data_IF_148772474562
#
_entry.id   IF_148772474562
#
_cell.length_a   1.000
_cell.length_b   1.000
_cell.length_c   1.000
_cell.angle_alpha   90.00
_cell.angle_beta   90.00
_cell.angle_gamma   90.00
#
_symmetry.space_group_name_H-M   'P 1'
#
loop_
_entity.id
_entity.type
_entity.pdbx_description
1 polymer ?
#
# COMPACT_ATOMS: atom_id res chain seq x y z
N UNK A 1 8.66 12.17 -11.80
CA UNK A 1 7.24 12.55 -12.28
C UNK A 1 6.20 11.92 -12.53
N UNK A 2 6.46 10.16 -13.21
CA UNK A 2 5.11 9.12 -13.11
C UNK A 2 4.54 8.84 -11.74
N UNK A 3 6.18 8.60 -10.51
CA UNK A 3 5.29 8.12 -9.38
C UNK A 3 4.65 8.99 -8.75
N UNK A 4 4.34 10.24 -8.86
CA UNK A 4 3.53 10.73 -8.46
C UNK A 4 1.68 10.70 -8.54
N UNK A 5 1.98 10.55 -9.67
CA UNK A 5 0.68 10.66 -9.85
C UNK A 5 -0.06 9.04 -10.08
N UNK A 6 1.02 7.86 -10.07
CA UNK A 6 0.39 6.28 -9.58
C UNK A 6 -0.56 6.21 -8.61
N UNK A 7 -1.03 6.72 -7.16
CA UNK A 7 -1.31 6.86 -6.44
C UNK A 7 -3.15 6.99 -6.37
N UNK A 8 -3.19 8.33 -7.83
CA UNK A 8 -4.12 9.04 -8.28
C UNK A 8 -4.91 8.56 -9.00
N UNK A 9 -3.77 7.56 -10.28
CA UNK A 9 -3.83 6.59 -10.87
C UNK A 9 -4.88 5.34 -10.74
N UNK A 10 -4.35 5.31 -10.07
CA UNK A 10 -4.55 3.74 -9.10
C UNK A 10 -5.90 4.36 -8.25
N UNK A 11 -6.39 4.93 -7.63
CA UNK A 11 -7.87 5.31 -7.49
C UNK A 11 -8.85 5.91 -8.27
N UNK A 12 -8.10 6.16 -9.75
CA UNK A 12 -9.50 6.51 -10.72
C UNK A 12 -9.79 5.25 -11.46
N UNK A 13 -8.41 4.04 -11.60
CA UNK A 13 -8.87 2.72 -12.02
C UNK A 13 -10.04 2.38 -11.08
N UNK A 14 -9.88 2.31 -9.70
CA UNK A 14 -10.43 1.60 -8.78
C UNK A 14 -11.95 2.31 -8.71
N UNK A 15 -12.40 3.04 -9.35
CA UNK A 15 -13.61 3.97 -9.63
C UNK A 15 -14.04 3.63 -10.71
N UNK A 16 -13.37 3.03 -11.63
CA UNK A 16 -14.21 2.70 -13.32
C UNK A 16 -14.10 1.51 -13.27
N UNK A 17 -12.94 0.66 -13.23
CA UNK A 17 -12.69 -0.79 -13.64
C UNK A 17 -13.88 -1.79 -12.76
N UNK A 18 -13.75 -2.00 -11.86
CA UNK A 18 -15.15 -2.74 -11.32
C UNK A 18 -16.62 -2.55 -12.17
N UNK A 19 -16.34 -1.36 -12.26
CA UNK A 19 -18.21 -0.95 -13.03
C UNK A 19 -18.09 -1.59 -14.83
N UNK A 20 -16.82 -1.27 -15.44
CA UNK A 20 -16.57 -1.77 -16.69
C UNK A 20 -16.56 -2.90 -16.58
N UNK A 21 -15.45 -3.52 -16.18
CA UNK A 21 -15.50 -5.41 -15.83
C UNK A 21 -16.81 -6.31 -15.34
N UNK A 22 -17.50 -5.55 -14.44
CA UNK A 22 -18.86 -5.92 -14.64
C UNK A 22 -19.96 -6.14 -15.49
N UNK A 23 -19.89 -5.04 -15.93
CA UNK A 23 -20.85 -4.86 -17.63
C UNK A 23 -20.55 -5.89 -18.39
N UNK A 24 -19.39 -6.00 -18.80
CA UNK A 24 -18.55 -6.62 -19.51
C UNK A 24 -18.79 -8.20 -19.43
N UNK A 25 -18.81 -8.38 -18.02
CA UNK A 25 -18.89 -9.91 -18.12
C UNK A 25 -20.44 -10.41 -17.87
N UNK A 26 -21.35 -9.57 -17.56
CA UNK A 26 -22.51 -9.73 -17.39
C UNK A 26 -23.30 -9.61 -19.02
N UNK A 27 -22.98 -9.03 -20.09
CA UNK A 27 -22.88 -9.02 -21.68
C UNK A 27 -22.54 -9.98 -21.59
N UNK A 28 -21.56 -10.72 -21.92
CA UNK A 28 -20.61 -11.88 -22.21
C UNK A 28 -21.58 -13.08 -21.24
N UNK A 29 -21.52 -13.22 -20.36
CA UNK A 29 -22.49 -13.81 -19.62
C UNK A 29 -23.81 -14.40 -20.65
N UNK A 30 -24.60 -13.19 -20.23
CA UNK A 30 -25.58 -13.20 -20.85
C UNK A 30 -25.89 -13.66 -22.21
N UNK A 31 -24.40 -13.17 -23.16
CA UNK A 31 -24.74 -13.65 -25.06
C UNK A 31 -24.40 -15.47 -24.92
N UNK A 32 -23.66 -16.02 -24.09
CA UNK A 32 -23.26 -17.31 -23.54
C UNK A 32 -24.55 -17.77 -23.53
N UNK A 33 -25.71 -17.63 -21.93
CA UNK A 33 -26.53 -18.54 -21.51
C UNK A 33 -27.81 -18.11 -22.35
N UNK A 34 -28.67 -17.31 -22.98
CA UNK A 34 -29.06 -16.83 -23.84
C UNK A 34 -28.94 -17.24 -25.19
N UNK A 35 -29.40 -17.98 -25.77
CA UNK A 35 -28.96 -18.45 -27.18
C UNK A 35 -30.98 -18.43 -27.99
N UNK A 36 -30.69 -17.58 -28.69
CA UNK A 36 -32.00 -17.50 -29.48
C UNK A 36 -32.98 -17.43 -29.65
N UNK A 37 -33.82 -18.14 -28.57
CA UNK A 37 -35.10 -18.26 -28.06
C UNK A 37 -35.23 -18.04 -26.88
N UNK A 38 -34.58 -17.47 -25.84
CA UNK A 38 -35.03 -17.38 -24.74
C UNK A 38 -34.74 -15.24 -25.08
N UNK A 39 -36.07 -14.63 -24.31
CA UNK A 39 -35.96 -13.08 -24.14
C UNK A 39 -34.83 -13.21 -22.93
N UNK A 40 -34.48 -11.97 -23.07
CA UNK A 40 -32.58 -11.52 -22.67
C UNK A 40 -33.25 -10.51 -21.65
N UNK A 41 -32.86 -10.88 -20.37
CA UNK A 41 -33.64 -9.69 -19.33
C UNK A 41 -33.29 -8.51 -20.08
N UNK A 42 -34.24 -7.43 -19.67
CA UNK A 42 -33.87 -5.88 -20.32
C UNK A 42 -33.48 -5.01 -19.50
N UNK A 43 -32.39 -4.17 -19.81
CA UNK A 43 -31.67 -3.32 -19.25
C UNK A 43 -33.10 -2.27 -18.18
N UNK A 44 -33.05 -2.10 -16.79
CA UNK A 44 -34.24 -1.75 -16.02
C UNK A 44 -34.85 -2.37 -15.32
N UNK A 45 -34.93 -3.92 -15.68
CA UNK A 45 -35.44 -4.93 -15.60
C UNK A 45 -34.96 -5.47 -13.81
N UNK A 46 -35.99 -6.04 -12.54
CA UNK A 46 -35.39 -6.27 -11.84
C UNK A 46 -34.12 -7.51 -11.31
N UNK A 47 -34.76 -8.70 -12.31
CA UNK A 47 -33.64 -9.22 -12.62
C UNK A 47 -32.36 -8.67 -13.23
N UNK A 48 -32.52 -8.25 -14.39
CA UNK A 48 -30.93 -7.52 -14.98
C UNK A 48 -30.02 -7.02 -13.98
N UNK A 49 -30.76 -5.92 -12.64
CA UNK A 49 -29.80 -5.05 -11.61
C UNK A 49 -29.51 -6.41 -10.48
N UNK A 50 -30.17 -8.02 -10.03
CA UNK A 50 -29.51 -8.77 -9.40
C UNK A 50 -28.46 -9.22 -9.66
N UNK A 51 -28.63 -9.71 -11.03
CA UNK A 51 -27.48 -10.39 -11.93
C UNK A 51 -26.11 -9.81 -11.87
N UNK A 52 -26.08 -7.99 -12.12
CA UNK A 52 -25.42 -7.11 -12.12
C UNK A 52 -24.54 -7.24 -10.88
N UNK A 53 -25.69 -6.88 -9.95
CA UNK A 53 -25.45 -6.99 -8.44
C UNK A 53 -23.97 -7.98 -7.78
N UNK A 54 -25.04 -9.03 -8.29
CA UNK A 54 -23.95 -10.47 -7.97
C UNK A 54 -22.89 -10.58 -8.43
N UNK A 55 -22.58 -10.50 -9.89
CA UNK A 55 -21.25 -10.17 -10.68
C UNK A 55 -20.29 -9.33 -10.23
N UNK A 56 -21.18 -8.01 -10.00
CA UNK A 56 -20.21 -6.88 -9.04
C UNK A 56 -19.67 -7.36 -7.67
N UNK A 57 -20.49 -7.95 -6.83
CA UNK A 57 -20.10 -8.21 -5.55
C UNK A 57 -18.91 -9.47 -5.72
N UNK A 58 -18.87 -10.30 -7.03
CA UNK A 58 -17.74 -11.43 -6.86
C UNK A 58 -16.78 -10.86 -7.45
N UNK A 59 -16.78 -9.84 -8.53
CA UNK A 59 -15.53 -9.27 -8.92
C UNK A 59 -14.62 -8.36 -7.86
N UNK A 60 -15.46 -7.52 -7.70
CA UNK A 60 -15.06 -6.78 -6.05
C UNK A 60 -14.19 -7.48 -4.99
N UNK A 61 -15.26 -8.77 -4.92
CA UNK A 61 -14.45 -9.84 -4.05
C UNK A 61 -13.14 -10.45 -4.29
N UNK A 62 -13.54 -10.55 -5.46
CA UNK A 62 -12.16 -11.58 -6.21
C UNK A 62 -10.64 -9.93 -6.16
N UNK A 63 -10.74 -9.26 -6.50
CA UNK A 63 -10.27 -8.09 -6.90
C UNK A 63 -9.46 -8.07 -5.03
N UNK A 64 -10.70 -7.38 -4.58
CA UNK A 64 -9.48 -7.62 -3.61
C UNK A 64 -9.09 -8.40 -3.09
N UNK A 65 -9.02 -10.05 -2.57
CA UNK A 65 -8.42 -10.95 -2.53
C UNK A 65 -6.82 -10.55 -2.94
N UNK A 66 -7.18 -10.35 -4.45
CA UNK A 66 -5.98 -10.25 -5.13
C UNK A 66 -5.10 -9.50 -4.85
N UNK A 67 -5.56 -8.48 -4.33
CA UNK A 67 -4.74 -6.97 -3.62
C UNK A 67 -4.72 -7.49 -2.30
N UNK A 68 -5.13 -8.26 -1.53
CA UNK A 68 -4.42 -8.77 -0.41
C UNK A 68 -3.28 -9.50 -0.59
N UNK A 69 -3.40 -10.43 -1.72
CA UNK A 69 -2.55 -11.29 -2.10
C UNK A 69 -1.28 -10.65 -2.62
N UNK A 70 -1.38 -9.86 -2.85
CA UNK A 70 -0.28 -8.91 -4.10
C UNK A 70 0.24 -7.96 -2.97
N UNK A 71 -0.30 -7.37 -2.27
CA UNK A 71 -0.04 -6.68 -1.27
C UNK A 71 0.80 -7.51 -0.21
N UNK A 72 0.28 -8.69 0.60
CA UNK A 72 1.52 -9.63 1.26
C UNK A 72 2.66 -10.38 0.27
N UNK A 73 2.47 -10.50 -0.79
CA UNK A 73 3.95 -10.88 -1.55
C UNK A 73 4.50 -9.80 -2.16
N UNK A 74 4.45 -8.70 -1.68
CA UNK A 74 5.59 -7.35 -2.40
C UNK A 74 5.99 -6.63 -0.91
N UNK A 75 5.34 -7.33 0.11
CA UNK A 75 5.81 -6.91 1.25
C UNK A 75 6.96 -6.95 1.55
N UNK A 76 8.19 -5.51 1.57
CA UNK A 76 9.36 -5.60 2.03
C UNK A 76 9.27 -6.38 3.63
N UNK A 77 10.75 -6.69 3.90
CA UNK A 77 10.52 -7.23 4.36
C UNK A 77 11.45 -5.79 5.68
N UNK A 78 10.76 -5.96 6.77
CA UNK A 78 11.25 -4.85 8.16
C UNK A 78 12.70 -5.29 8.75
N UNK A 79 13.73 -4.15 9.30
CA UNK A 79 15.30 -4.13 9.29
C UNK A 79 15.13 -4.88 10.55
N UNK A 80 14.30 -5.35 11.46
CA UNK A 80 14.26 -6.80 12.57
C UNK A 80 14.05 -7.41 11.62
N UNK A 81 13.24 -8.08 10.76
CA UNK A 81 13.46 -8.92 10.19
C UNK A 81 14.56 -9.29 9.20
N UNK A 82 15.17 -8.72 8.49
CA UNK A 82 16.28 -8.72 7.87
C UNK A 82 17.43 -8.73 8.74
N UNK A 83 17.64 -8.16 9.94
CA UNK A 83 18.63 -8.85 11.13
C UNK A 83 18.33 -9.99 11.48
N UNK A 84 17.06 -10.63 11.35
CA UNK A 84 16.80 -12.04 12.00
C UNK A 84 16.80 -11.38 13.66
N UNK A 85 15.96 -10.38 13.97
CA UNK A 85 15.94 -9.91 15.39
C UNK A 85 14.20 -9.49 15.95
N UNK A 86 14.19 -10.19 17.05
CA UNK A 86 12.78 -9.60 17.14
C UNK A 86 12.65 -8.42 18.31
N UNK A 87 11.98 -7.33 17.55
CA UNK A 87 11.27 -6.10 17.78
C UNK A 87 11.32 -5.87 19.50
N UNK A 88 10.53 -6.91 19.74
CA UNK A 88 10.27 -7.08 21.66
C UNK A 88 11.38 -7.24 22.41
N UNK A 89 12.39 -7.69 22.06
CA UNK A 89 13.88 -8.79 23.05
C UNK A 89 14.96 -7.89 22.27
N UNK A 90 15.11 -6.90 21.72
CA UNK A 90 16.44 -6.34 20.71
C UNK A 90 16.89 -5.80 21.81
N UNK A 91 18.09 -6.36 22.44
CA UNK A 91 19.23 -5.16 23.03
C UNK A 91 20.12 -4.77 21.89
N UNK A 92 20.94 -3.69 22.42
CA UNK A 92 22.07 -3.50 21.95
C UNK A 92 23.27 -4.63 21.99
N UNK A 93 23.55 -5.18 22.52
CA UNK A 93 24.17 -6.54 22.29
C UNK A 93 23.90 -7.44 21.18
N UNK A 94 22.60 -7.38 21.20
CA UNK A 94 22.20 -8.50 20.22
C UNK A 94 22.06 -8.16 18.63
N UNK A 95 22.25 -7.09 18.46
CA UNK A 95 21.86 -5.71 17.29
C UNK A 95 23.60 -5.92 16.92
N UNK A 96 24.36 -5.68 17.47
CA UNK A 96 26.14 -5.62 16.80
C UNK A 96 26.35 -7.17 16.73
N UNK A 97 25.93 -8.12 17.44
CA UNK A 97 26.45 -9.64 17.49
C UNK A 97 25.57 -9.88 15.70
N UNK A 98 23.93 -9.62 15.82
CA UNK A 98 23.75 -9.89 14.15
C UNK A 98 24.18 -9.44 13.30
N UNK A 99 24.63 -8.18 13.45
CA UNK A 99 24.95 -7.18 12.25
C UNK A 99 26.95 -8.16 12.08
N UNK A 100 27.50 -8.04 13.18
CA UNK A 100 28.77 -8.70 12.52
C UNK A 100 28.66 -10.07 12.18
N UNK A 101 27.82 -11.03 12.82
CA UNK A 101 27.46 -12.30 11.78
C UNK A 101 27.02 -12.06 10.10
N UNK A 102 26.25 -10.84 9.88
CA UNK A 102 25.78 -10.32 8.39
C UNK A 102 26.97 -9.73 7.92
N UNK A 103 27.48 -8.80 8.17
CA UNK A 103 28.99 -8.42 7.61
C UNK A 103 29.91 -9.36 7.36
N UNK A 104 30.13 -10.25 7.67
CA UNK A 104 30.88 -11.22 7.43
C UNK A 104 30.40 -12.32 6.10
N UNK A 105 29.22 -12.68 6.49
CA UNK A 105 28.53 -13.34 5.34
C UNK A 105 28.32 -12.58 3.90
N UNK A 106 28.09 -11.41 3.91
CA UNK A 106 27.63 -10.83 2.69
C UNK A 106 28.71 -9.80 2.60
N UNK A 107 30.23 -9.83 3.44
CA UNK A 107 31.36 -9.29 2.74
C UNK A 107 31.58 -8.88 1.22
N UNK A 108 31.41 -7.76 0.61
CA UNK A 108 31.57 -7.44 -0.78
C UNK A 108 33.20 -8.55 -1.54
N UNK A 109 34.27 -8.36 -0.43
CA UNK A 109 35.03 -8.76 -0.57
C UNK A 109 35.17 -10.07 -0.68
N UNK A 110 34.37 -11.04 0.30
CA UNK A 110 34.57 -12.43 0.37
C UNK A 110 33.19 -12.99 -0.06
N UNK A 111 32.41 -12.37 -0.89
CA UNK A 111 31.08 -12.99 -1.81
C UNK A 111 31.03 -11.83 -2.87
N UNK A 112 31.00 -12.70 -3.97
CA UNK A 112 31.14 -12.15 -5.42
C UNK A 112 30.20 -12.34 -5.96
N UNK A 113 28.69 -12.81 -5.28
CA UNK A 113 27.77 -12.52 -5.51
C UNK A 113 27.34 -11.62 -5.80
N UNK A 114 26.22 -11.19 -7.16
CA UNK A 114 25.77 -9.87 -7.31
C UNK A 114 24.68 -9.19 -6.93
N UNK A 115 24.38 -10.30 -6.16
CA UNK A 115 23.16 -9.77 -5.26
C UNK A 115 24.06 -9.29 -3.63
N UNK A 116 25.13 -9.54 -3.41
CA UNK A 116 25.60 -9.96 -1.90
C UNK A 116 25.94 -8.47 -1.56
N UNK A 117 26.72 -7.30 -2.56
CA UNK A 117 26.58 -6.01 -2.43
C UNK A 117 25.09 -5.08 -2.37
N UNK A 118 23.53 -5.80 -2.91
CA UNK A 118 22.69 -5.09 -2.74
C UNK A 118 22.00 -5.60 -1.24
N UNK A 119 22.31 -6.27 -0.89
CA UNK A 119 21.97 -7.00 0.57
C UNK A 119 22.95 -6.44 1.49
N UNK A 120 24.01 -6.08 1.26
CA UNK A 120 25.08 -5.82 2.29
C UNK A 120 24.43 -4.65 2.59
N UNK A 121 24.61 -3.13 1.63
CA UNK A 121 23.89 -1.77 1.62
C UNK A 121 22.74 -2.08 2.04
N UNK A 122 22.03 -2.58 2.12
CA UNK A 122 20.37 -2.70 2.94
C UNK A 122 20.57 -2.82 4.40
N UNK A 123 21.76 -3.91 4.39
CA UNK A 123 22.17 -4.85 6.35
C UNK A 123 22.46 -3.14 6.83
N UNK A 124 23.41 -2.90 6.39
CA UNK A 124 24.43 -1.49 6.62
C UNK A 124 23.42 -0.13 6.98
N UNK A 125 22.13 0.02 5.99
CA UNK A 125 21.02 0.78 6.55
C UNK A 125 19.97 0.51 7.86
N UNK A 126 19.69 -0.71 7.77
CA UNK A 126 18.97 -1.36 8.94
C UNK A 126 20.01 -1.35 10.30
N UNK A 127 21.30 -1.74 10.14
CA UNK A 127 22.60 -1.31 11.22
C UNK A 127 22.24 -0.31 11.92
N UNK A 128 22.32 0.83 11.06
CA UNK A 128 22.54 2.47 11.39
C UNK A 128 21.68 3.07 11.83
N UNK A 129 20.01 2.35 11.55
CA UNK A 129 18.90 3.00 11.75
C UNK A 129 18.51 2.69 12.97
N UNK A 130 18.97 1.41 13.37
CA UNK A 130 18.10 0.48 14.07
C UNK A 130 19.30 0.49 16.09
N UNK A 131 20.60 1.26 15.34
CA UNK A 131 22.02 1.57 16.41
C UNK A 131 21.45 2.72 17.15
N UNK A 132 20.72 3.67 16.63
CA UNK A 132 21.04 4.92 16.73
C UNK A 132 19.41 4.71 17.96
N UNK A 133 18.85 5.17 19.08
CA UNK A 133 17.38 4.95 19.31
C UNK A 133 16.66 5.78 19.11
N UNK A 134 17.26 7.18 18.66
CA UNK A 134 16.24 8.41 18.08
C UNK A 134 15.81 7.75 16.84
N UNK A 135 16.79 7.58 15.72
CA UNK A 135 16.69 7.27 14.56
C UNK A 135 15.81 5.53 14.61
N UNK A 136 15.53 4.76 15.54
CA UNK A 136 15.38 3.95 15.63
C UNK A 136 13.71 3.84 16.05
N UNK A 137 13.29 4.89 17.18
CA UNK A 137 12.15 5.22 17.53
C UNK A 137 11.60 6.07 16.63
N UNK A 138 12.30 6.75 15.61
CA UNK A 138 11.48 7.65 14.31
C UNK A 138 11.34 6.15 13.33
N UNK A 139 11.91 5.26 12.75
CA UNK A 139 11.68 4.37 12.22
C UNK A 139 10.04 3.09 12.63
N UNK A 140 10.56 3.23 14.06
CA UNK A 140 9.32 2.60 15.01
C UNK A 140 8.30 2.86 14.35
N UNK A 141 7.94 4.52 14.25
CA UNK A 141 6.60 5.15 14.36
C UNK A 141 6.10 5.84 12.34
N UNK A 142 7.19 5.78 11.88
CA UNK A 142 6.98 6.25 10.39
C UNK A 142 7.44 5.17 9.66
N UNK A 143 7.92 4.14 9.93
CA UNK A 143 8.64 3.43 9.18
C UNK A 143 9.58 3.32 7.61
N UNK A 144 9.66 2.74 6.87
CA UNK A 144 10.96 2.93 5.84
C UNK A 144 11.40 4.46 5.76
N UNK A 145 9.88 5.20 5.48
CA UNK A 145 10.02 6.50 5.18
C UNK A 145 10.74 7.46 5.39
N UNK A 146 11.42 7.32 6.95
CA UNK A 146 12.32 7.72 7.92
C UNK A 146 13.98 8.46 7.22
N UNK A 147 13.91 6.59 6.02
CA UNK A 147 15.02 6.63 4.69
C UNK A 147 15.59 8.52 3.80
N UNK A 148 14.05 8.71 3.68
CA UNK A 148 14.46 9.57 2.88
C UNK A 148 14.28 11.34 3.24
N UNK A 149 14.29 11.43 4.78
CA UNK A 149 14.48 12.63 5.32
C UNK A 149 15.73 13.01 5.54
N UNK A 150 16.90 12.90 5.29
CA UNK A 150 17.68 13.35 4.80
C UNK A 150 18.66 13.34 6.43
N UNK A 151 20.05 13.64 6.65
CA UNK A 151 20.99 14.17 7.65
C UNK A 151 20.40 15.40 8.14
N UNK A 152 19.80 16.17 7.67
CA UNK A 152 19.86 17.49 8.89
C UNK A 152 18.63 16.63 9.78
N UNK A 153 17.79 16.08 9.94
CA UNK A 153 17.32 15.48 10.77
C UNK A 153 17.86 14.61 11.86
N UNK A 154 18.19 14.89 12.82
CA UNK A 154 18.88 14.44 14.17
C UNK A 154 17.92 13.98 15.66
N UNK A 155 17.29 14.97 15.59
CA UNK A 155 16.28 14.99 17.22
C UNK A 155 15.23 14.29 17.02
N UNK A 156 14.86 13.92 17.70
CA UNK A 156 13.74 13.22 18.18
C UNK A 156 12.53 14.17 17.40
N UNK A 157 12.69 15.58 18.10
CA UNK A 157 11.79 16.23 17.69
C UNK A 157 11.80 16.50 15.85
N UNK A 158 12.80 16.85 15.53
CA UNK A 158 12.87 16.94 13.65
C UNK A 158 12.27 16.25 13.80
N UNK A 159 12.61 14.87 13.60
CA UNK A 159 11.66 13.44 13.19
C UNK A 159 10.17 13.35 13.14
N UNK A 160 9.98 13.99 14.30
CA UNK A 160 8.46 14.47 14.51
C UNK A 160 8.04 15.39 13.70
N UNK A 161 8.93 16.30 13.45
CA UNK A 161 7.93 17.25 12.65
C UNK A 161 7.65 17.25 11.51
N UNK A 162 8.99 16.48 10.48
CA UNK A 162 9.05 15.80 9.17
C UNK A 162 8.35 15.04 9.37
N UNK A 163 7.59 13.87 10.11
CA UNK A 163 6.72 12.79 9.76
C UNK A 163 5.14 13.47 9.85
N UNK A 164 5.13 14.56 10.73
CA UNK A 164 3.72 15.24 10.90
C UNK A 164 3.61 16.38 9.77
N UNK A 165 4.34 16.79 8.95
CA UNK A 165 4.47 17.58 7.86
C UNK A 165 3.82 16.68 6.83
N UNK A 166 4.71 15.56 6.61
CA UNK A 166 4.41 14.42 5.38
C UNK A 166 3.18 13.54 5.91
N UNK A 167 2.47 13.46 6.51
CA UNK A 167 1.31 12.92 7.39
C UNK A 167 0.37 13.90 6.45
N UNK A 168 0.29 15.35 7.44
CA UNK A 168 -0.55 16.35 6.88
C UNK A 168 -0.37 16.38 5.45
N UNK A 169 0.76 16.70 4.54
CA UNK A 169 0.54 16.83 3.30
C UNK A 169 -0.26 15.77 2.41
N UNK A 170 -0.37 14.45 2.70
CA UNK A 170 -1.32 13.71 2.59
C UNK A 170 -2.78 13.86 2.68
N UNK A 171 -2.75 13.97 3.72
CA UNK A 171 -3.72 14.32 4.15
C UNK A 171 -4.85 15.33 3.69
N UNK A 172 -4.34 16.70 4.02
CA UNK A 172 -4.70 18.04 3.03
C UNK A 172 -4.91 17.65 1.47
N UNK A 173 -3.99 17.21 1.08
CA UNK A 173 -3.67 16.54 -0.59
C UNK A 173 -4.86 16.11 -0.93
N UNK A 174 -5.50 14.58 -0.10
CA UNK A 174 -6.78 14.07 -0.53
C UNK A 174 -7.83 14.37 -0.15
N UNK A 175 -8.18 15.49 1.21
CA UNK A 175 -8.85 16.63 1.47
C UNK A 175 -9.60 17.39 0.23
N UNK A 176 -8.38 17.94 -0.47
CA UNK A 176 -9.15 18.79 -1.42
C UNK A 176 -9.29 17.83 -2.44
N UNK A 177 -8.83 16.80 -2.70
CA UNK A 177 -9.56 16.07 -4.08
C UNK A 177 -10.51 15.69 -3.43
N UNK A 178 -11.18 15.42 -2.28
CA UNK A 178 -12.49 15.31 -2.11
C UNK A 178 -13.47 16.02 -1.98
N UNK A 179 -13.15 16.62 -1.37
CA UNK A 179 -14.21 18.59 -1.77
C UNK A 179 -14.02 18.83 -3.42
N UNK A 180 -13.07 18.69 -4.41
CA UNK A 180 -13.03 18.86 -5.96
C UNK A 180 -14.19 17.97 -6.37
N UNK A 181 -14.54 16.77 -5.64
CA UNK A 181 -15.33 15.76 -6.38
C UNK A 181 -16.78 16.04 -6.16
N UNK A 182 -16.65 16.05 -4.36
CA UNK A 182 -17.53 16.75 -4.08
C UNK A 182 -18.87 17.96 -5.38
N UNK A 183 -17.84 18.62 -5.32
CA UNK A 183 -18.51 20.15 -6.17
C UNK A 183 -18.57 19.71 -7.52
N UNK A 184 -17.83 18.67 -8.25
CA UNK A 184 -18.38 18.56 -9.30
C UNK A 184 -19.51 17.54 -9.69
N UNK A 185 -20.42 17.20 -8.23
CA UNK A 185 -21.65 16.02 -8.62
C UNK A 185 -21.62 15.10 -8.77
N UNK A 186 -20.49 14.35 -9.06
CA UNK A 186 -20.03 12.49 -9.03
C UNK A 186 -20.04 12.23 -7.51
N UNK A 187 -20.25 13.00 -6.40
CA UNK A 187 -20.17 12.93 -5.24
C UNK A 187 -21.48 11.45 -4.87
N UNK A 188 -22.97 11.51 -5.59
CA UNK A 188 -23.39 10.62 -5.45
C UNK A 188 -22.76 8.93 -5.55
N UNK A 189 -21.82 8.83 -5.88
CA UNK A 189 -21.08 7.56 -5.60
C UNK A 189 -20.35 7.53 -4.04
N UNK A 190 -19.84 8.63 -3.10
CA UNK A 190 -19.50 8.52 -2.16
C UNK A 190 -20.24 9.43 -0.69
N UNK A 191 -21.50 8.75 -0.52
CA UNK A 191 -22.47 8.68 0.37
C UNK A 191 -21.66 8.37 1.83
N UNK A 192 -21.41 8.99 2.77
CA UNK A 192 -20.47 9.50 3.58
C UNK A 192 -19.71 7.93 4.54
N UNK A 193 -19.86 7.05 4.36
CA UNK A 193 -18.70 5.82 4.63
C UNK A 193 -17.41 5.38 4.40
N UNK A 194 -17.14 6.22 3.27
CA UNK A 194 -15.66 6.17 2.86
C UNK A 194 -14.88 7.44 3.15
N UNK A 195 -15.34 8.27 3.73
CA UNK A 195 -14.88 9.35 4.73
C UNK A 195 -14.71 9.01 6.05
N UNK A 196 -15.64 8.28 6.85
CA UNK A 196 -15.13 7.34 7.84
C UNK A 196 -13.70 6.08 7.73
N UNK A 197 -14.12 5.47 6.87
CA UNK A 197 -13.04 4.63 6.31
C UNK A 197 -11.71 5.25 6.55
N UNK A 198 -11.30 6.45 5.60
CA UNK A 198 -10.13 7.06 5.40
C UNK A 198 -9.68 7.59 6.66
N UNK A 199 -10.94 8.32 7.84
CA UNK A 199 -10.67 8.92 8.96
C UNK A 199 -10.24 7.54 10.04
N UNK A 200 -10.73 6.01 9.81
CA UNK A 200 -10.38 5.31 10.65
C UNK A 200 -8.99 4.84 10.09
N UNK A 201 -8.46 4.43 9.02
CA UNK A 201 -7.43 4.20 8.76
C UNK A 201 -6.43 5.35 8.76
N UNK A 202 -6.57 5.96 9.75
CA UNK A 202 -5.47 7.35 9.93
C UNK A 202 -5.40 6.73 11.43
N UNK A 203 -5.20 6.19 11.93
CA UNK A 203 -4.71 5.24 13.16
C UNK A 203 -3.89 4.26 13.41
#
# INVERSE_FOLDING_TARGET
>A
MADTLTPYLNMLAWAVVPQLVSSVLQRVWYSYSYRVDSLKPQPGSLKYRLHYNRIYVLVVGLYLLYTIYEANANLKPNYYQLLNLDPRTITTQHLRKAWKQFSIAYHPDKNSSPQAEAIFIVLTRAYETLSDPVKRQAYERFGPSVEGWGNHVVTARDYTLVGVRDAASFYAGTGLVLIIFNILGKAQFAKYWRFVAFFSLAC
#
